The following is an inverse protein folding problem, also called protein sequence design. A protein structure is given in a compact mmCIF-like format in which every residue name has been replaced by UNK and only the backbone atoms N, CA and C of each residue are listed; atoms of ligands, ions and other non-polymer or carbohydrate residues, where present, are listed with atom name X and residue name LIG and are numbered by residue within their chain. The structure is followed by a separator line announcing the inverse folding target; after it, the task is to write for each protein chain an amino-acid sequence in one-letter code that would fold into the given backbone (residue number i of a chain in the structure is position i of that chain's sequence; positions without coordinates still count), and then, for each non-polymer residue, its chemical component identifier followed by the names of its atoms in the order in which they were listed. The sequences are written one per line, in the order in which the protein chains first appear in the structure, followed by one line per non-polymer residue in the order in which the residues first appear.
data_IF_519347778471
#
_entry.id   IF_519347778471
#
_cell.length_a   1.000
_cell.length_b   1.000
_cell.length_c   1.000
_cell.angle_alpha   90.00
_cell.angle_beta   90.00
_cell.angle_gamma   90.00
#
_symmetry.space_group_name_H-M   'P 1'
#
loop_
_entity.id
_entity.type
_entity.pdbx_description
1 polymer ?
#
# COMPACT_ATOMS: atom_id res chain seq x y z
N UNK A 1 8.20 -0.25 -19.59
CA UNK A 1 7.40 0.24 -17.65
C UNK A 1 8.89 0.21 -17.34
N UNK A 2 9.09 0.62 -16.15
CA UNK A 2 10.54 0.69 -15.12
C UNK A 2 10.01 0.29 -13.77
N UNK A 3 11.46 -1.49 -13.49
CA UNK A 3 11.26 -1.83 -12.05
C UNK A 3 12.10 -0.95 -11.61
N UNK A 4 11.62 -0.68 -10.76
CA UNK A 4 12.38 0.29 -9.46
C UNK A 4 12.82 -0.83 -8.16
N UNK A 5 13.61 -0.08 -7.23
CA UNK A 5 13.10 -0.66 -5.80
C UNK A 5 11.85 -0.07 -4.87
N UNK A 6 11.21 -1.12 -4.26
CA UNK A 6 9.95 -0.40 -3.80
C UNK A 6 9.57 0.57 -3.07
N UNK A 7 10.73 0.69 -2.57
CA UNK A 7 10.49 2.49 -1.46
C UNK A 7 10.00 3.15 -2.71
N UNK A 8 11.34 3.09 -3.97
CA UNK A 8 11.35 4.29 -4.86
C UNK A 8 9.69 4.75 -5.18
N UNK A 9 9.43 3.74 -5.38
CA UNK A 9 7.78 3.60 -5.65
C UNK A 9 7.03 3.77 -5.04
N UNK A 10 7.18 3.74 -3.16
CA UNK A 10 6.01 4.05 -2.41
C UNK A 10 6.28 5.63 -2.18
N UNK A 11 7.85 6.11 -2.51
CA UNK A 11 7.84 7.78 -2.41
C UNK A 11 7.18 8.62 -3.50
N UNK A 12 6.97 7.37 -5.15
CA UNK A 12 6.30 8.01 -5.97
C UNK A 12 4.54 8.19 -5.26
N UNK A 13 4.44 7.45 -4.20
CA UNK A 13 3.00 7.63 -3.86
C UNK A 13 2.58 9.03 -3.02
N UNK A 14 3.63 8.68 -2.29
CA UNK A 14 3.91 9.86 -1.11
C UNK A 14 4.05 11.29 -1.98
N UNK A 15 4.68 11.20 -2.97
CA UNK A 15 5.19 12.61 -3.46
C UNK A 15 3.09 13.06 -4.75
N UNK A 16 2.43 12.59 -4.70
CA UNK A 16 1.63 12.39 -5.42
C UNK A 16 0.52 13.49 -4.95
N UNK A 17 0.42 14.78 -5.35
CA UNK A 17 -0.54 15.92 -4.77
C UNK A 17 -2.10 15.11 -5.52
N UNK A 18 -2.56 14.50 -5.16
CA UNK A 18 -4.00 14.00 -4.84
C UNK A 18 -4.75 13.68 -3.59
N UNK A 19 -6.03 13.37 -3.88
CA UNK A 19 -7.07 12.85 -2.69
C UNK A 19 -6.16 11.96 -1.96
N UNK A 20 -5.90 12.33 -0.68
CA UNK A 20 -5.88 10.54 0.08
C UNK A 20 -6.49 9.83 -0.16
N UNK A 21 -7.79 10.68 0.32
CA UNK A 21 -8.59 9.28 0.99
C UNK A 21 -9.33 8.38 -0.67
N UNK A 22 -8.62 8.60 -1.82
CA UNK A 22 -8.79 8.04 -3.35
C UNK A 22 -8.24 6.69 -3.24
N UNK A 23 -7.32 6.47 -2.49
CA UNK A 23 -6.28 5.35 -2.57
C UNK A 23 -7.21 4.33 -2.15
N UNK A 24 -6.88 3.05 -2.91
CA UNK A 24 -7.28 1.43 -2.18
C UNK A 24 -6.18 0.25 -3.03
N UNK A 25 -6.48 -0.34 -1.60
CA UNK A 25 -5.46 -1.54 -2.42
C UNK A 25 -5.79 -2.71 -2.09
N UNK A 26 -4.65 -3.93 -2.34
CA UNK A 26 -5.42 -5.28 -2.83
C UNK A 26 -3.69 -5.74 -2.49
N UNK A 27 -3.71 -6.97 -1.51
CA UNK A 27 -2.20 -7.22 -1.06
C UNK A 27 -2.52 -8.91 -0.63
N UNK A 28 -1.42 -9.78 -0.77
CA UNK A 28 -1.30 -10.90 -0.11
C UNK A 28 -0.13 -11.75 -0.30
N UNK A 29 -0.31 -13.05 -0.68
CA UNK A 29 0.89 -13.74 -0.49
C UNK A 29 1.28 -14.11 -2.13
N UNK A 30 2.50 -13.47 -2.65
CA UNK A 30 2.51 -14.01 -4.04
C UNK A 30 2.27 -15.57 -4.21
N UNK A 31 1.93 -14.90 -6.01
CA UNK A 31 1.59 -16.82 -6.69
C UNK A 31 2.84 -17.72 -6.37
N UNK A 32 4.01 -17.76 -6.02
CA UNK A 32 4.86 -17.86 -6.15
C UNK A 32 6.21 -18.01 -5.26
N UNK A 33 6.77 -18.65 -4.72
CA UNK A 33 8.21 -18.45 -3.94
C UNK A 33 7.72 -17.75 -2.03
N UNK A 34 8.31 -16.92 -1.96
CA UNK A 34 8.62 -16.05 -0.62
C UNK A 34 8.00 -14.85 -0.97
N UNK A 35 7.23 -14.08 -0.16
CA UNK A 35 7.04 -12.86 -0.29
C UNK A 35 5.30 -12.53 -0.63
N UNK A 36 5.13 -11.17 -0.66
CA UNK A 36 3.69 -10.39 -0.86
C UNK A 36 4.05 -9.59 -2.18
N UNK A 37 2.80 -9.52 -2.57
CA UNK A 37 2.11 -8.91 -3.58
C UNK A 37 1.23 -7.84 -3.19
N UNK A 38 1.69 -6.53 -3.31
CA UNK A 38 0.90 -5.25 -3.16
C UNK A 38 0.20 -4.55 -4.76
N UNK A 39 -0.54 -4.26 -4.66
CA UNK A 39 -1.19 -3.21 -5.50
C UNK A 39 -1.63 -1.83 -4.86
N UNK A 40 -1.60 -0.86 -5.25
CA UNK A 40 -2.22 0.36 -4.59
C UNK A 40 -2.82 0.94 -5.60
N UNK A 41 -3.92 1.49 -5.76
CA UNK A 41 -4.60 2.43 -7.21
C UNK A 41 -5.50 3.68 -6.49
N UNK A 42 -5.15 4.03 -7.65
CA UNK A 42 -5.79 5.85 -7.03
C UNK A 42 -6.63 6.29 -8.71
N UNK A 43 -7.70 7.14 -8.52
CA UNK A 43 -8.41 6.83 -9.67
C UNK A 43 -7.52 8.12 -10.77
N UNK A 44 -6.69 9.35 -10.41
CA UNK A 44 -5.90 9.78 -11.02
C UNK A 44 -4.32 10.08 -11.44
N UNK A 45 -4.01 8.82 -10.06
CA UNK A 45 -2.61 8.87 -9.75
C UNK A 45 -1.98 7.56 -10.39
N UNK A 46 -3.17 6.30 -10.74
CA UNK A 46 -2.98 5.26 -11.31
C UNK A 46 -2.53 4.19 -10.89
N UNK A 47 -2.13 3.12 -11.35
CA UNK A 47 -2.38 1.61 -9.91
C UNK A 47 -0.29 1.39 -10.18
N UNK A 48 0.08 1.33 -9.17
CA UNK A 48 1.08 0.76 -8.56
C UNK A 48 1.05 -0.96 -7.91
N UNK A 49 2.50 -1.74 -8.83
CA UNK A 49 2.26 -3.21 -8.13
C UNK A 49 3.42 -2.78 -7.17
N UNK A 50 3.81 -3.77 -6.09
CA UNK A 50 4.94 -3.58 -5.55
C UNK A 50 4.84 -5.31 -4.97
N UNK A 51 6.34 -5.91 -5.14
CA UNK A 51 6.60 -7.15 -4.56
C UNK A 51 7.34 -6.99 -3.48
N UNK A 52 7.43 -7.71 -2.56
CA UNK A 52 7.97 -7.44 -1.39
C UNK A 52 8.40 -8.95 -1.02
N UNK A 53 9.76 -9.20 -0.20
CA UNK A 53 9.96 -10.48 0.94
C UNK A 53 11.11 -10.15 2.04
N UNK A 54 10.63 -10.21 3.12
CA UNK A 54 11.22 -10.09 4.68
C UNK A 54 12.78 -11.02 4.35
N UNK A 55 13.82 -10.13 4.00
CA UNK A 55 15.06 -10.55 4.43
C UNK A 55 15.34 -10.90 5.92
N UNK A 56 14.95 -10.55 6.40
CA UNK A 56 15.22 -10.98 7.96
C UNK A 56 13.66 -9.77 8.47
N UNK A 57 13.61 -10.32 9.91
CA UNK A 57 12.43 -9.43 10.87
C UNK A 57 12.52 -7.84 11.15
N UNK A 58 14.13 -7.54 10.64
CA UNK A 58 13.66 -5.71 10.61
C UNK A 58 14.11 -5.35 9.41
N UNK A 59 14.20 -6.24 7.92
CA UNK A 59 14.48 -5.49 6.50
C UNK A 59 13.52 -6.33 5.93
N UNK A 60 12.82 -5.16 5.12
CA UNK A 60 12.09 -5.86 3.91
C UNK A 60 13.03 -4.74 2.59
N UNK A 61 12.62 -6.43 1.60
CA UNK A 61 13.21 -5.41 0.21
C UNK A 61 12.13 -5.94 -0.65
N UNK A 62 12.30 -5.49 -2.43
CA UNK A 62 11.47 -5.49 -2.87
C UNK A 62 11.74 -4.74 -3.94
N UNK A 63 10.60 -5.14 -4.98
CA UNK A 63 10.46 -4.26 -6.35
C UNK A 63 9.25 -3.50 -6.95
N UNK A 64 9.19 -2.67 -7.50
CA UNK A 64 7.84 -2.25 -7.69
C UNK A 64 7.54 -1.53 -9.32
N UNK A 65 6.58 -1.47 -9.97
CA UNK A 65 6.60 -0.30 -11.13
C UNK A 65 4.99 0.06 -10.88
N UNK A 66 5.06 1.33 -11.66
CA UNK A 66 3.37 2.02 -12.23
C UNK A 66 3.18 1.17 -13.18
N UNK A 67 1.95 0.48 -12.88
CA UNK A 67 2.08 -0.40 -13.86
C UNK A 67 0.13 0.15 -15.01
N UNK A 68 -0.38 1.52 -14.48
CA UNK A 68 -1.31 1.90 -15.31
C UNK A 68 -1.61 3.55 -14.59
N UNK A 69 -1.38 4.13 -15.86
CA UNK A 69 -1.63 5.62 -15.37
C UNK A 69 -2.53 6.62 -14.86
N UNK A 70 -3.77 5.58 -14.87
CA UNK A 70 -5.24 5.99 -14.73
C UNK A 70 -5.89 4.54 -14.05
N UNK A 71 -6.23 5.02 -12.77
CA UNK A 71 -7.85 3.80 -12.71
C UNK A 71 -8.76 4.00 -13.87
N UNK A 72 -8.88 3.31 -14.68
CA UNK A 72 -10.67 3.33 -14.89
C UNK A 72 -12.12 2.08 -14.08
N UNK A 73 -12.78 1.79 -15.02
CA UNK A 73 -13.64 0.87 -14.31
C UNK A 73 -13.73 -0.15 -14.55
N UNK A 74 -12.89 -1.11 -15.11
CA UNK A 74 -12.72 -2.39 -15.27
C UNK A 74 -11.42 -2.54 -14.61
N UNK A 75 -10.13 -1.75 -14.22
CA UNK A 75 -9.34 -1.49 -13.27
C UNK A 75 -9.80 -1.46 -12.16
N UNK A 76 -10.20 -0.80 -11.49
CA UNK A 76 -10.82 0.00 -10.68
C UNK A 76 -11.83 -1.61 -10.16
N UNK A 77 -12.34 -1.81 -10.58
CA UNK A 77 -13.55 -3.34 -10.23
C UNK A 77 -12.56 -4.66 -9.05
N UNK A 78 -11.64 -4.71 -9.80
CA UNK A 78 -10.66 -5.72 -8.87
C UNK A 78 -10.11 -5.08 -7.08
N UNK A 79 -10.35 -3.78 -7.42
CA UNK A 79 -9.99 -2.96 -5.99
C UNK A 79 -11.18 -2.69 -5.12
N UNK A 80 -10.90 -2.69 -3.50
CA UNK A 80 -11.90 -2.57 -2.75
C UNK A 80 -12.74 -1.32 -3.16
N UNK A 81 -13.95 -1.17 -2.66
CA UNK A 81 -15.10 -0.23 -3.10
C UNK A 81 -14.54 0.66 -1.79
N UNK A 82 -15.09 1.93 -1.66
CA UNK A 82 -14.84 3.21 -0.58
C UNK A 82 -15.71 2.24 0.82
N UNK A 83 -16.68 1.66 0.79
CA UNK A 83 -17.28 0.96 2.25
C UNK A 83 -17.05 0.16 2.37
N UNK A 84 -15.67 -0.54 1.90
CA UNK A 84 -15.37 -1.74 2.49
C UNK A 84 -15.05 -1.86 3.68
N UNK A 85 -14.79 -2.57 4.70
CA UNK A 85 -14.88 -2.44 6.52
C UNK A 85 -13.37 -3.68 6.59
N UNK A 86 -13.22 -4.35 5.91
CA UNK A 86 -12.63 -5.94 6.66
C UNK A 86 -11.09 -5.42 6.84
N UNK A 87 -10.62 -4.28 5.99
CA UNK A 87 -9.06 -4.06 5.48
C UNK A 87 -8.95 -2.72 5.31
N UNK A 88 -8.13 -1.79 5.87
CA UNK A 88 -7.55 -0.20 5.61
C UNK A 88 -5.99 -0.39 5.67
N UNK A 89 -5.30 0.65 4.72
CA UNK A 89 -4.05 1.08 4.83
C UNK A 89 -3.53 2.27 4.62
N UNK A 90 -2.57 2.73 5.44
CA UNK A 90 -2.33 4.28 5.61
C UNK A 90 -0.85 3.84 4.89
N UNK A 91 -0.19 5.12 4.07
CA UNK A 91 1.38 5.20 3.85
C UNK A 91 1.93 6.42 5.08
N UNK A 92 3.03 6.26 5.62
CA UNK A 92 3.53 7.22 6.35
C UNK A 92 4.54 7.82 5.71
N UNK A 93 4.57 9.15 5.67
CA UNK A 93 5.61 9.71 5.09
C UNK A 93 7.25 9.61 6.05
N UNK A 94 8.15 8.59 5.61
CA UNK A 94 9.70 8.67 6.48
C UNK A 94 10.70 9.59 5.93
N UNK A 95 10.44 10.25 5.27
CA UNK A 95 11.66 11.45 4.43
C UNK A 95 11.14 13.00 5.09
N UNK A 96 9.93 13.23 5.50
CA UNK A 96 9.44 14.43 6.06
C UNK A 96 10.73 14.75 7.16
N UNK A 97 11.47 15.93 7.02
CA UNK A 97 12.24 16.42 8.13
C UNK A 97 11.39 16.47 9.59
N UNK A 98 11.74 15.68 10.62
CA UNK A 98 10.87 15.49 11.75
C UNK A 98 10.37 17.04 12.02
N UNK A 99 9.08 16.66 11.87
CA UNK A 99 8.15 18.66 11.90
C UNK A 99 8.65 18.78 13.36
N UNK A 100 8.64 20.00 13.42
CA UNK A 100 9.07 20.53 14.92
C UNK A 100 7.68 20.45 15.95
N UNK A 101 8.18 20.69 17.19
CA UNK A 101 7.48 20.48 18.13
C UNK A 101 6.07 20.66 17.96
N UNK A 102 6.16 22.08 17.34
CA UNK A 102 4.58 22.85 17.19
C UNK A 102 3.86 22.32 16.22
N UNK A 103 4.19 21.44 15.07
CA UNK A 103 3.82 20.97 14.32
C UNK A 103 3.39 19.43 15.04
N UNK A 104 3.90 18.72 15.39
CA UNK A 104 3.64 17.34 16.41
C UNK A 104 2.62 18.00 17.60
N UNK A 105 2.75 18.85 17.93
CA UNK A 105 1.58 19.51 18.80
C UNK A 105 0.39 19.61 18.33
N UNK A 106 0.27 20.56 17.26
CA UNK A 106 -1.09 20.65 16.35
C UNK A 106 -1.65 19.43 15.76
N UNK A 107 -0.71 18.35 14.97
CA UNK A 107 -0.84 17.09 14.78
C UNK A 107 -1.72 16.44 15.78
N UNK A 108 -0.96 16.43 16.82
CA UNK A 108 -1.43 15.53 18.29
C UNK A 108 -2.77 15.92 18.58
N UNK A 109 -2.57 17.31 18.95
CA UNK A 109 -4.07 18.15 19.05
C UNK A 109 -5.46 17.79 18.40
N UNK A 110 -5.41 17.96 16.92
CA UNK A 110 -5.81 17.26 16.08
C UNK A 110 -6.93 16.30 16.06
N UNK A 111 -5.20 14.75 16.22
CA UNK A 111 -6.10 13.57 16.43
C UNK A 111 -6.69 13.25 17.67
N UNK A 112 -6.38 13.89 18.86
CA UNK A 112 -7.52 14.46 20.22
C UNK A 112 -8.44 14.31 20.27
N UNK A 113 -8.74 15.86 19.43
CA UNK A 113 -9.96 16.64 18.79
C UNK A 113 -11.03 15.66 18.23
N UNK A 114 -10.58 14.68 16.71
CA UNK A 114 -11.15 13.63 16.30
C UNK A 114 -11.55 12.56 16.77
N UNK A 115 -10.74 11.70 17.90
CA UNK A 115 -11.22 11.01 18.81
C UNK A 115 -12.36 11.17 19.84
N UNK A 116 -12.26 12.45 20.20
CA UNK A 116 -13.55 13.14 21.30
C UNK A 116 -14.28 13.31 20.60
N UNK A 117 -14.44 13.62 19.18
CA UNK A 117 -15.53 13.95 18.30
C UNK A 117 -16.41 12.52 18.24
N UNK A 118 -15.81 11.38 17.71
CA UNK A 118 -16.07 9.98 17.62
C UNK A 118 -16.45 9.35 19.13
N UNK A 119 -16.09 9.45 20.06
CA UNK A 119 -16.42 9.09 21.09
C UNK A 119 -17.71 9.75 21.47
N UNK A 120 -18.13 10.85 21.27
CA UNK A 120 -19.63 11.45 21.58
C UNK A 120 -20.31 11.34 20.85
N UNK A 121 -20.06 11.06 19.22
CA UNK A 121 -21.42 10.81 18.10
C UNK A 121 -21.06 9.04 17.66
N UNK A 122 -22.36 8.78 17.65
CA UNK A 122 -21.80 7.23 16.65
C UNK A 122 -21.48 7.47 15.18
N UNK A 123 -20.50 6.62 15.33
CA UNK A 123 -19.80 6.79 13.74
C UNK A 123 -19.68 5.47 13.72
N UNK A 124 -19.07 4.92 11.82
CA UNK A 124 -18.21 3.83 12.18
C UNK A 124 -16.95 3.59 12.38
N UNK A 125 -16.57 2.83 11.95
CA UNK A 125 -14.85 3.04 12.41
C UNK A 125 -14.10 3.35 10.88
N UNK A 126 -14.71 2.80 10.04
CA UNK A 126 -13.99 3.32 8.75
C UNK A 126 -14.38 5.07 9.02
N UNK A 127 -15.15 5.47 9.15
CA UNK A 127 -15.52 7.07 9.41
C UNK A 127 -14.01 7.64 10.47
N UNK A 128 -13.91 7.08 11.65
CA UNK A 128 -12.88 7.19 12.66
C UNK A 128 -11.28 6.90 11.89
N UNK A 129 -11.04 6.00 11.11
CA UNK A 129 -10.13 5.67 10.20
C UNK A 129 -9.60 6.86 8.96
N UNK A 130 -10.96 7.53 8.44
CA UNK A 130 -10.28 8.34 7.51
C UNK A 130 -10.12 9.46 8.14
N UNK A 131 -10.65 9.88 9.32
CA UNK A 131 -10.47 11.12 10.26
C UNK A 131 -9.48 11.14 10.47
N UNK A 132 -8.82 10.33 11.35
CA UNK A 132 -7.53 10.07 11.98
C UNK A 132 -6.23 10.36 10.87
N UNK A 133 -6.39 9.44 9.41
CA UNK A 133 -5.32 9.84 8.97
C UNK A 133 -5.44 11.09 8.13
N UNK A 134 -6.48 11.58 8.12
CA UNK A 134 -6.14 13.45 7.82
C UNK A 134 -5.93 13.94 8.83
N UNK A 135 -6.32 13.80 9.78
CA UNK A 135 -6.01 14.41 10.75
C UNK A 135 -4.30 14.24 11.34
N UNK A 136 -3.79 13.11 10.61
CA UNK A 136 -2.43 12.76 11.13
C UNK A 136 -1.44 12.58 9.46
N UNK A 137 -2.25 13.38 8.34
CA UNK A 137 -1.94 14.19 7.06
C UNK A 137 -1.46 13.00 6.22
N UNK A 138 -1.77 11.98 6.34
CA UNK A 138 -1.61 10.36 5.64
C UNK A 138 -1.44 10.76 4.20
N UNK A 139 -0.37 10.83 3.30
CA UNK A 139 -0.41 11.05 1.78
C UNK A 139 -1.26 10.37 1.03
N UNK A 140 -1.57 8.84 2.02
CA UNK A 140 -2.44 8.17 0.85
C UNK A 140 -3.01 7.04 1.99
N UNK A 141 -4.11 7.09 2.34
CA UNK A 141 -5.12 5.73 2.90
C UNK A 141 -6.55 5.31 2.13
N UNK A 142 -6.71 4.39 2.80
CA UNK A 142 -8.14 3.84 2.52
C UNK A 142 -8.29 2.60 2.70
N UNK A 143 -9.48 1.79 2.12
CA UNK A 143 -10.03 0.32 1.91
C UNK A 143 -8.44 -0.35 1.67
N UNK A 144 -8.27 -1.42 2.12
CA UNK A 144 -7.53 -2.51 1.81
C UNK A 144 -8.51 -3.75 1.71
N UNK A 145 -8.01 -5.05 0.68
CA UNK A 145 -8.19 -6.26 0.85
C UNK A 145 -6.49 -7.32 0.72
N UNK A 146 -6.70 -7.37 1.67
CA UNK A 146 -5.15 -8.07 2.29
C UNK A 146 -5.22 -9.56 3.22
N UNK A 147 -4.64 -10.72 2.44
CA UNK A 147 -4.87 -11.59 3.58
C UNK A 147 -3.14 -11.99 3.46
N UNK A 148 -2.74 -12.45 4.59
CA UNK A 148 -1.06 -12.95 4.68
C UNK A 148 -0.86 -14.42 4.73
N UNK A 149 -1.89 -15.11 4.53
CA UNK A 149 -1.74 -16.36 4.53
C UNK A 149 -1.87 -17.29 3.26
N UNK A 150 -3.16 -16.29 1.91
CA UNK A 150 -3.45 -16.71 1.24
C UNK A 150 -3.37 -15.60 -0.01
N UNK A 151 -3.82 -15.78 -1.49
CA UNK A 151 -3.82 -14.76 -2.55
C UNK A 151 -5.07 -14.65 -2.69
N UNK A 152 -5.22 -13.20 -2.68
CA UNK A 152 -6.83 -12.60 -2.76
C UNK A 152 -7.31 -12.72 -4.15
N UNK A 153 -8.50 -12.80 -4.23
CA UNK A 153 -8.81 -13.05 -6.09
C UNK A 153 -8.30 -11.67 -7.19
N UNK A 154 -8.90 -10.24 -5.97
CA UNK A 154 -8.29 -9.05 -6.68
C UNK A 154 -6.98 -9.25 -6.74
N UNK A 155 -6.14 -9.73 -6.34
CA UNK A 155 -4.60 -10.00 -6.37
C UNK A 155 -4.36 -10.86 -7.96
N UNK A 156 -5.27 -12.45 -7.88
CA UNK A 156 -5.09 -12.95 -8.82
C UNK A 156 -5.66 -12.09 -10.33
N UNK A 157 -6.82 -11.88 -10.18
CA UNK A 157 -7.15 -11.15 -10.91
C UNK A 157 -6.39 -9.56 -11.81
N UNK A 158 -5.77 -8.78 -10.72
CA UNK A 158 -4.74 -7.72 -11.25
C UNK A 158 -3.18 -8.54 -11.71
N UNK A 159 -2.69 -9.50 -11.33
CA UNK A 159 -1.72 -9.93 -11.93
C UNK A 159 -2.27 -11.27 -13.02
N UNK A 160 -3.01 -11.15 -13.11
CA UNK A 160 -3.56 -12.12 -15.07
C UNK A 160 -4.02 -10.61 -15.97
N UNK A 161 -4.69 -9.65 -15.02
CA UNK A 161 -4.47 -8.53 -16.32
C UNK A 161 -3.50 -7.76 -16.54
N UNK A 162 -2.47 -7.75 -15.81
CA UNK A 162 -1.31 -7.49 -16.10
C UNK A 162 -0.07 -8.28 -16.11
N UNK A 163 -0.57 -9.20 -16.61
CA UNK A 163 1.09 -10.60 -16.84
C UNK A 163 2.22 -10.43 -17.37
N UNK A 164 2.39 -9.14 -18.06
CA UNK A 164 3.77 -8.48 -18.64
C UNK A 164 4.42 -7.83 -17.38
N UNK A 165 4.10 -7.03 -16.31
CA UNK A 165 4.68 -6.73 -15.12
C UNK A 165 4.53 -7.65 -14.02
N UNK A 166 3.71 -8.52 -13.89
CA UNK A 166 3.77 -9.53 -13.11
C UNK A 166 4.91 -10.33 -13.46
N UNK A 167 5.18 -10.39 -14.15
CA UNK A 167 6.49 -11.38 -14.95
C UNK A 167 7.37 -10.88 -15.00
N UNK A 168 7.74 -9.79 -15.14
CA UNK A 168 9.18 -9.38 -14.80
C UNK A 168 9.38 -8.69 -13.72
N UNK A 169 8.50 -8.36 -12.68
CA UNK A 169 8.32 -8.34 -11.55
C UNK A 169 8.75 -9.54 -10.47
N UNK A 170 8.53 -10.72 -11.17
CA UNK A 170 9.11 -11.67 -10.56
C UNK A 170 10.06 -12.27 -10.47
N UNK A 171 10.63 -11.85 -12.02
CA UNK A 171 11.78 -12.36 -12.57
C UNK A 171 13.02 -11.58 -11.21
N UNK A 172 12.88 -9.95 -11.44
CA UNK A 172 13.68 -9.39 -10.64
C UNK A 172 13.29 -9.49 -9.07
N UNK A 173 12.72 -9.89 -8.44
CA UNK A 173 12.60 -10.15 -7.06
C UNK A 173 13.21 -11.58 -6.86
N UNK A 174 12.99 -12.71 -7.75
CA UNK A 174 13.14 -14.07 -7.52
C UNK A 174 15.22 -13.74 -7.23
N UNK A 175 15.49 -12.60 -8.43
CA UNK A 175 17.17 -12.66 -8.36
C UNK A 175 17.69 -12.13 -7.15
N UNK A 176 16.50 -10.82 -6.66
CA UNK A 176 16.85 -10.44 -5.05
C UNK A 176 16.66 -11.31 -4.23
N UNK A 177 15.94 -12.48 -4.26
CA UNK A 177 15.52 -13.08 -2.37
C UNK A 177 17.09 -14.09 -3.05
N UNK A 178 17.21 -14.89 -4.50
CA UNK A 178 18.73 -15.38 -4.78
C UNK A 178 20.18 -14.71 -4.19
N UNK A 179 19.84 -13.43 -4.41
CA UNK A 179 21.05 -12.75 -4.19
C UNK A 179 21.37 -12.48 -2.87
N UNK A 180 20.06 -12.36 -1.67
CA UNK A 180 20.19 -12.55 -0.17
C UNK A 180 20.07 -13.63 0.53
N UNK A 181 20.28 -14.64 -0.77
CA UNK A 181 20.20 -16.33 -0.40
C UNK A 181 18.69 -16.56 0.86
N UNK A 182 17.36 -16.12 0.83
CA UNK A 182 16.24 -16.57 1.46
C UNK A 182 15.74 -17.47 1.07
N UNK A 183 14.99 -18.26 1.80
CA UNK A 183 14.17 -19.55 1.54
C UNK A 183 14.56 -20.26 1.67
N UNK A 184 16.33 -20.29 1.24
CA UNK A 184 17.53 -21.61 1.08
C UNK A 184 17.38 -22.24 2.08
N UNK A 185 16.87 -23.65 2.54
CA UNK A 185 17.01 -24.07 4.09
C UNK A 185 18.86 -24.74 4.18
N UNK A 186 18.97 -24.80 5.46
CA UNK A 186 20.47 -25.36 6.08
C UNK A 186 20.98 -26.48 5.06
N UNK A 187 21.81 -26.03 4.01
CA UNK A 187 22.91 -27.32 3.27
C UNK A 187 23.69 -27.91 4.32
#
# INVERSE_FOLDING_TARGET
MRIREWQDILQDVVDRSVDPEGWRAAGGQRAGGVGEDLYLGHPNAGLYHLKTYAKNPYQVRGVGTHVARKLDDEIGSYLPEKDFRDGRFAVRNSEEKRPDENEMEARAKRVEETIKAHADAPTSGADLFDDVMEALESPAFGPMEFDGYDRPDAVSDLAETFEESEKLLNEELDDLIDEDEVGRGFQ
#
